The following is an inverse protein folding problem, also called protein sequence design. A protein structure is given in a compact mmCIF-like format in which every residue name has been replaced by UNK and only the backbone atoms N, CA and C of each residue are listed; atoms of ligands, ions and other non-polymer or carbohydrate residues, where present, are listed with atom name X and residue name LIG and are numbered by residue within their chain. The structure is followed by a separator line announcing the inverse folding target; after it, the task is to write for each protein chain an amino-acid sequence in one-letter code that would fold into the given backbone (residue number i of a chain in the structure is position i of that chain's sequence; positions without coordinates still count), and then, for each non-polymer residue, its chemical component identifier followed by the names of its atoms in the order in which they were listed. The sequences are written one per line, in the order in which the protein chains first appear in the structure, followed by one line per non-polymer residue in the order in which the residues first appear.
data_IF_204722844654
#
_entry.id   IF_204722844654
#
_cell.length_a   1.000
_cell.length_b   1.000
_cell.length_c   1.000
_cell.angle_alpha   90.00
_cell.angle_beta   90.00
_cell.angle_gamma   90.00
#
_symmetry.space_group_name_H-M   'P 1'
#
loop_
_entity.id
_entity.type
_entity.pdbx_description
1 polymer ?
#
# COMPACT_ATOMS: atom_id res chain seq x y z
N UNK A 1 -16.48 -8.18 18.55
CA UNK A 1 -16.80 -7.08 17.08
C UNK A 1 -15.75 -8.31 16.14
N UNK A 2 -17.07 -8.55 15.12
CA UNK A 2 -16.22 -8.85 13.78
C UNK A 2 -15.49 -8.02 12.44
N UNK A 3 -16.34 -6.60 12.65
CA UNK A 3 -15.43 -5.46 12.00
C UNK A 3 -15.49 -3.82 12.67
N UNK A 4 -14.94 -3.94 12.57
CA UNK A 4 -14.54 -2.05 13.03
C UNK A 4 -13.62 -1.31 12.02
N UNK A 5 -13.74 -0.07 12.48
CA UNK A 5 -13.23 1.12 11.33
C UNK A 5 -12.88 2.08 12.54
N UNK A 6 -12.25 3.16 12.69
CA UNK A 6 -12.08 4.87 12.67
C UNK A 6 -11.53 5.40 12.35
N UNK A 7 -12.00 6.58 11.87
CA UNK A 7 -11.47 7.96 10.88
C UNK A 7 -11.67 9.44 11.85
N UNK A 8 -10.19 9.22 11.73
CA UNK A 8 -10.19 10.68 12.57
C UNK A 8 -8.54 11.13 12.37
N UNK A 9 -8.11 12.33 13.14
CA UNK A 9 -6.57 12.96 13.03
C UNK A 9 -5.63 11.76 13.77
N UNK A 10 -4.77 11.81 13.16
CA UNK A 10 -3.45 10.77 13.21
C UNK A 10 -2.03 11.88 13.47
N UNK A 11 -1.37 11.87 14.36
CA UNK A 11 -0.25 12.89 14.62
C UNK A 11 1.38 12.14 14.33
N UNK A 12 2.02 12.68 13.13
CA UNK A 12 3.19 11.56 13.44
C UNK A 12 4.19 13.03 13.21
N UNK A 13 5.49 12.81 14.14
CA UNK A 13 6.52 14.06 14.42
C UNK A 13 7.95 13.57 13.53
N UNK A 14 7.65 12.84 12.24
CA UNK A 14 8.68 12.97 11.91
C UNK A 14 9.34 13.62 10.70
N UNK A 15 10.75 13.16 10.67
CA UNK A 15 11.48 14.55 10.08
C UNK A 15 11.19 14.30 8.59
N UNK A 16 10.37 13.79 7.75
CA UNK A 16 10.06 14.04 6.79
C UNK A 16 10.01 14.89 5.64
N UNK A 17 10.87 15.21 4.53
CA UNK A 17 11.04 16.22 3.33
C UNK A 17 10.01 16.11 2.45
N UNK A 18 9.10 15.45 2.35
CA UNK A 18 8.81 14.78 1.13
C UNK A 18 7.38 16.00 1.29
N UNK A 19 6.70 15.80 -0.30
CA UNK A 19 5.57 16.84 -0.23
C UNK A 19 4.35 16.22 0.07
N UNK A 20 4.20 14.67 0.36
CA UNK A 20 3.13 14.01 0.90
C UNK A 20 2.63 13.80 2.39
N UNK A 21 4.03 14.19 3.45
CA UNK A 21 3.83 13.94 4.71
C UNK A 21 3.55 14.76 5.88
N UNK A 22 2.54 15.23 5.92
CA UNK A 22 1.75 16.19 6.86
C UNK A 22 2.03 15.64 8.40
N UNK A 23 2.41 16.37 9.68
CA UNK A 23 2.24 16.16 10.84
C UNK A 23 0.97 15.92 11.64
N UNK A 24 0.36 16.60 10.63
CA UNK A 24 -1.32 15.85 10.92
C UNK A 24 -1.91 15.40 9.57
N UNK A 25 -2.79 14.64 9.54
CA UNK A 25 -3.50 14.01 8.76
C UNK A 25 -5.14 13.20 9.20
N UNK A 26 -5.61 13.04 8.42
CA UNK A 26 -6.56 11.93 8.53
C UNK A 26 -6.60 10.82 8.24
N UNK A 27 -7.02 9.65 8.68
CA UNK A 27 -6.93 8.28 7.97
C UNK A 27 -7.79 7.78 9.10
N UNK A 28 -8.38 5.89 7.82
CA UNK A 28 -9.18 5.58 8.57
C UNK A 28 -8.30 4.40 8.38
N UNK A 29 -8.45 3.68 9.53
CA UNK A 29 -8.37 2.27 10.35
C UNK A 29 -8.91 1.45 10.16
N UNK A 30 -9.09 0.20 9.50
CA UNK A 30 -9.89 -1.01 9.59
C UNK A 30 -9.82 -1.94 10.07
N UNK A 31 -10.36 -2.96 10.82
CA UNK A 31 -9.82 -4.19 11.23
C UNK A 31 -10.78 -4.93 11.29
N UNK A 32 -10.41 -6.17 10.52
CA UNK A 32 -11.79 -7.08 10.49
C UNK A 32 -11.28 -8.60 10.84
N UNK A 33 -12.06 -9.42 11.62
CA UNK A 33 -11.92 -10.92 11.91
C UNK A 33 -12.05 -11.67 10.50
N UNK A 34 -11.65 -12.80 10.15
CA UNK A 34 -12.18 -13.89 9.62
C UNK A 34 -11.93 -14.10 7.77
N UNK A 35 -11.26 -12.99 7.62
CA UNK A 35 -10.76 -12.65 6.08
C UNK A 35 -9.54 -13.04 5.86
N UNK A 36 -8.94 -13.86 4.90
CA UNK A 36 -8.01 -14.15 4.15
C UNK A 36 -6.81 -12.92 4.24
N UNK A 37 -5.84 -13.42 3.65
CA UNK A 37 -4.65 -12.16 3.21
C UNK A 37 -5.65 -11.65 1.69
N UNK A 38 -5.15 -12.55 0.90
CA UNK A 38 -6.73 -12.40 -0.60
C UNK A 38 -7.61 -11.76 -0.26
N UNK A 39 -8.38 -11.99 0.49
CA UNK A 39 -9.95 -10.99 0.60
C UNK A 39 -9.96 -10.14 1.26
N UNK A 40 -8.51 -9.45 2.21
CA UNK A 40 -8.57 -8.27 2.56
C UNK A 40 -8.20 -7.63 1.25
N UNK A 41 -7.35 -7.81 0.40
CA UNK A 41 -7.28 -7.24 -0.75
C UNK A 41 -8.00 -6.78 -1.52
N UNK A 42 -8.82 -7.63 -2.07
CA UNK A 42 -9.82 -7.74 -2.48
C UNK A 42 -10.97 -6.69 -2.23
N UNK A 43 -11.14 -6.59 -0.52
CA UNK A 43 -12.26 -5.71 -0.07
C UNK A 43 -11.20 -4.36 0.04
N UNK A 44 -10.24 -3.71 0.29
CA UNK A 44 -9.16 -2.73 -0.16
C UNK A 44 -9.67 -1.94 -1.66
N UNK A 45 -9.21 -2.83 -2.69
CA UNK A 45 -9.48 -2.72 -4.10
C UNK A 45 -11.01 -2.21 -3.93
N UNK A 46 -11.82 -2.71 -3.29
CA UNK A 46 -13.45 -2.40 -3.78
C UNK A 46 -13.59 -0.79 -3.37
N UNK A 47 -12.82 -1.01 -1.58
CA UNK A 47 -12.77 0.48 -1.16
C UNK A 47 -12.35 1.53 -1.55
N UNK A 48 -11.39 1.34 -2.50
CA UNK A 48 -10.79 2.45 -3.19
C UNK A 48 -11.46 2.90 -4.55
N UNK A 49 -12.07 1.85 -5.35
CA UNK A 49 -12.85 2.18 -6.30
C UNK A 49 -14.66 2.49 -5.99
N UNK A 50 -15.09 2.68 -4.70
CA UNK A 50 -15.97 3.01 -4.09
C UNK A 50 -15.74 4.48 -3.98
N UNK A 51 -14.37 4.66 -3.11
CA UNK A 51 -14.40 6.37 -3.11
C UNK A 51 -14.45 6.98 -4.02
N UNK A 52 -13.47 6.37 -5.25
CA UNK A 52 -13.26 6.80 -6.39
C UNK A 52 -14.34 7.62 -7.20
N UNK A 53 -15.40 6.45 -7.22
CA UNK A 53 -17.17 6.52 -7.83
C UNK A 53 -17.56 7.38 -6.83
N UNK A 54 -17.56 7.29 -5.60
CA UNK A 54 -18.18 8.50 -4.78
C UNK A 54 -17.78 10.19 -4.93
N UNK A 55 -16.63 10.23 -5.60
CA UNK A 55 -15.89 11.66 -5.58
C UNK A 55 -16.60 11.88 -6.83
N UNK A 56 -16.25 11.04 -8.29
CA UNK A 56 -17.13 11.20 -9.21
C UNK A 56 -18.43 12.20 -9.68
N UNK A 57 -19.28 11.05 -8.57
CA UNK A 57 -20.97 11.12 -8.09
C UNK A 57 -21.37 12.41 -7.83
N UNK A 58 -20.18 13.20 -6.57
CA UNK A 58 -20.58 13.89 -5.54
C UNK A 58 -19.94 14.93 -5.73
N UNK A 59 -19.31 15.12 -6.25
CA UNK A 59 -17.99 16.18 -6.19
C UNK A 59 -17.69 16.64 -7.89
N UNK A 60 -18.68 16.46 -8.82
CA UNK A 60 -17.88 16.80 -10.01
C UNK A 60 -17.13 18.26 -10.57
N UNK A 61 -18.10 19.33 -9.62
CA UNK A 61 -17.25 20.13 -9.98
C UNK A 61 -16.51 20.87 -9.45
N UNK A 62 -15.88 19.92 -8.23
CA UNK A 62 -14.60 20.05 -7.55
C UNK A 62 -13.48 19.61 -7.88
N UNK A 63 -13.67 18.70 -9.10
CA UNK A 63 -12.37 17.83 -10.00
C UNK A 63 -12.59 18.66 -11.27
N UNK A 64 -13.25 19.65 -12.25
CA UNK A 64 -13.31 20.84 -13.13
C UNK A 64 -12.51 22.00 -12.76
N UNK A 65 -13.09 21.85 -11.09
CA UNK A 65 -12.32 23.03 -10.63
C UNK A 65 -10.48 22.75 -10.37
N UNK A 66 -10.56 21.59 -9.95
CA UNK A 66 -8.78 21.27 -9.93
C UNK A 66 -8.35 20.65 -11.32
N UNK A 67 -8.75 20.54 -11.99
CA UNK A 67 -8.74 20.24 -13.71
C UNK A 67 -8.36 18.98 -13.33
N UNK A 68 -9.08 18.10 -12.57
CA UNK A 68 -8.80 16.44 -12.48
C UNK A 68 -8.82 16.12 -13.84
N UNK A 69 -8.03 15.24 -14.16
CA UNK A 69 -8.91 13.77 -15.26
C UNK A 69 -9.73 12.65 -14.52
N UNK A 70 -10.99 13.01 -15.03
CA UNK A 70 -11.85 12.29 -14.44
C UNK A 70 -11.70 11.11 -15.63
N UNK A 71 -11.39 10.82 -16.50
CA UNK A 71 -10.99 9.51 -17.41
C UNK A 71 -10.31 8.84 -16.48
N UNK A 72 -9.00 9.17 -16.21
CA UNK A 72 -8.25 8.13 -15.16
C UNK A 72 -8.74 7.47 -14.62
N UNK A 73 -9.10 8.77 -13.43
CA UNK A 73 -10.22 7.79 -12.36
C UNK A 73 -11.10 6.95 -12.61
N UNK A 74 -11.97 6.94 -14.06
CA UNK A 74 -12.94 6.23 -14.40
C UNK A 74 -12.29 4.34 -14.91
N UNK A 75 -10.57 4.97 -15.19
CA UNK A 75 -10.16 3.95 -15.68
C UNK A 75 -9.63 3.03 -14.29
N UNK A 76 -9.57 3.63 -13.11
CA UNK A 76 -8.93 3.00 -11.86
C UNK A 76 -10.01 2.30 -11.27
N UNK A 77 -11.06 2.31 -11.60
CA UNK A 77 -12.45 2.03 -11.40
C UNK A 77 -12.89 0.86 -12.39
N UNK A 78 -12.72 1.01 -13.57
CA UNK A 78 -13.06 -0.56 -14.53
C UNK A 78 -11.89 -1.26 -14.53
N UNK A 79 -10.33 -0.84 -14.23
CA UNK A 79 -9.67 -2.12 -14.41
C UNK A 79 -9.29 -3.17 -12.62
N UNK A 80 -9.07 -4.10 -13.37
CA UNK A 80 -8.39 -4.80 -11.54
C UNK A 80 -6.95 -3.66 -11.05
N UNK A 81 -6.51 -3.78 -9.95
CA UNK A 81 -5.17 -3.64 -9.33
C UNK A 81 -4.60 -4.43 -9.57
N UNK A 82 -3.00 -4.15 -9.58
CA UNK A 82 -2.29 -4.89 -10.00
C UNK A 82 -1.66 -5.50 -8.47
N UNK A 83 -1.35 -7.53 -8.82
CA UNK A 83 -0.80 -7.66 -7.56
C UNK A 83 0.49 -8.15 -8.08
N UNK A 84 1.71 -7.49 -7.36
CA UNK A 84 2.75 -8.09 -7.20
C UNK A 84 3.48 -8.59 -5.43
N UNK A 85 4.95 -9.52 -5.77
CA UNK A 85 5.29 -9.86 -4.59
C UNK A 85 6.27 -8.88 -4.59
N UNK A 86 7.02 -8.16 -3.03
CA UNK A 86 7.98 -7.60 -2.96
C UNK A 86 9.37 -7.79 -3.53
N UNK A 87 9.81 -9.41 -4.06
CA UNK A 87 10.79 -10.07 -5.21
C UNK A 87 10.18 -9.62 -6.20
N UNK A 88 9.38 -9.48 -6.78
CA UNK A 88 8.86 -8.91 -8.44
C UNK A 88 8.86 -7.77 -8.21
N UNK A 89 8.65 -6.91 -7.25
CA UNK A 89 9.45 -5.76 -7.59
C UNK A 89 10.51 -5.16 -7.00
N UNK A 90 11.07 -5.68 -6.68
CA UNK A 90 12.87 -5.60 -6.32
C UNK A 90 13.38 -6.13 -8.15
N UNK A 91 13.16 -7.22 -8.40
CA UNK A 91 13.57 -7.79 -9.23
C UNK A 91 13.01 -6.55 -11.07
N UNK A 92 11.91 -5.80 -10.79
CA UNK A 92 11.50 -5.11 -11.50
C UNK A 92 12.18 -3.70 -11.35
N UNK A 93 12.66 -3.17 -10.22
CA UNK A 93 13.11 -1.75 -9.99
C UNK A 93 14.38 -1.98 -10.58
N UNK A 94 15.35 -3.22 -10.45
CA UNK A 94 16.74 -3.72 -10.84
C UNK A 94 16.74 -3.82 -12.04
N UNK A 95 16.19 -4.31 -13.21
CA UNK A 95 16.10 -4.26 -14.31
C UNK A 95 15.73 -3.00 -15.24
N UNK A 96 15.15 -1.86 -14.38
CA UNK A 96 14.90 -1.25 -15.04
C UNK A 96 15.78 0.25 -14.26
N UNK A 97 16.80 0.02 -13.33
CA UNK A 97 17.44 1.02 -12.73
C UNK A 97 18.35 2.04 -13.66
N UNK A 98 18.76 1.35 -15.08
CA UNK A 98 19.17 2.91 -15.87
C UNK A 98 18.25 3.46 -17.54
N UNK A 99 16.88 3.56 -16.73
CA UNK A 99 15.63 3.77 -17.69
C UNK A 99 15.42 5.14 -17.68
N UNK A 100 15.49 6.15 -18.95
CA UNK A 100 15.35 7.37 -18.61
C UNK A 100 14.41 7.72 -17.22
N UNK A 101 13.47 7.41 -16.79
CA UNK A 101 12.41 7.67 -16.18
C UNK A 101 12.96 6.94 -14.79
N UNK A 102 13.99 6.46 -14.50
CA UNK A 102 14.46 5.98 -13.45
C UNK A 102 14.83 7.06 -12.35
N UNK A 103 14.07 7.57 -11.45
CA UNK A 103 14.85 8.53 -11.00
C UNK A 103 14.98 7.94 -9.29
N UNK A 104 15.21 6.63 -9.22
CA UNK A 104 15.44 5.96 -7.59
C UNK A 104 17.14 5.54 -7.91
N UNK A 105 17.63 4.93 -6.51
CA UNK A 105 18.52 4.69 -6.52
C UNK A 105 18.20 3.13 -6.23
N UNK A 106 19.03 1.90 -6.24
CA UNK A 106 19.59 1.03 -6.79
C UNK A 106 18.92 0.60 -5.27
N UNK A 107 18.48 -1.05 -5.31
CA UNK A 107 17.68 -1.70 -3.98
C UNK A 107 18.22 -3.17 -4.36
N UNK A 108 18.87 -3.49 -2.93
CA UNK A 108 19.23 -4.99 -2.81
C UNK A 108 17.47 -5.78 -2.24
N UNK A 109 17.80 -6.90 -2.37
CA UNK A 109 16.89 -7.89 -1.82
C UNK A 109 16.63 -7.35 -0.26
N UNK A 110 15.63 -7.25 0.59
CA UNK A 110 15.43 -6.95 2.06
C UNK A 110 15.98 -5.36 2.10
N UNK A 111 16.18 -4.75 1.24
CA UNK A 111 15.90 -2.92 1.51
C UNK A 111 14.32 -2.64 1.68
N UNK A 112 14.08 -1.64 2.43
CA UNK A 112 12.26 -1.12 2.44
C UNK A 112 12.97 -0.09 0.97
N UNK A 113 11.54 0.28 0.37
CA UNK A 113 11.51 1.02 -0.55
C UNK A 113 11.05 2.55 0.39
N UNK A 114 12.40 3.24 -0.92
CA UNK A 114 11.53 4.83 -0.83
C UNK A 114 10.47 5.20 -1.51
N UNK A 115 10.29 6.17 -1.45
CA UNK A 115 9.44 7.28 -1.94
C UNK A 115 9.13 7.34 -3.55
N UNK A 116 10.90 7.47 -4.19
CA UNK A 116 10.66 6.96 -5.75
C UNK A 116 10.58 5.75 -6.25
N UNK A 117 10.66 4.73 -5.68
CA UNK A 117 10.72 2.98 -5.69
C UNK A 117 9.39 3.24 -6.01
N UNK A 118 8.08 3.43 -4.95
CA UNK A 118 7.03 3.37 -5.03
C UNK A 118 6.22 4.20 -5.67
N UNK A 119 6.69 5.11 -6.10
CA UNK A 119 6.27 6.37 -7.53
C UNK A 119 6.74 5.44 -9.10
N UNK A 120 7.88 5.02 -8.85
CA UNK A 120 8.12 4.29 -10.25
C UNK A 120 7.09 3.02 -10.46
N UNK A 121 7.14 2.35 -9.48
CA UNK A 121 6.32 1.13 -9.53
C UNK A 121 5.11 1.50 -10.04
N UNK A 122 4.41 2.25 -9.25
CA UNK A 122 2.60 2.17 -9.41
C UNK A 122 2.72 3.07 -11.16
N UNK A 123 3.67 3.98 -11.42
CA UNK A 123 3.35 4.62 -12.58
C UNK A 123 3.70 3.40 -13.75
N UNK A 124 4.69 2.32 -13.91
CA UNK A 124 4.98 1.74 -15.08
C UNK A 124 3.43 0.73 -14.58
N UNK A 125 3.17 0.24 -13.65
CA UNK A 125 2.00 -0.69 -14.36
C UNK A 125 0.66 0.74 -14.48
N UNK A 126 0.80 2.05 -14.44
CA UNK A 126 -0.66 3.03 -14.37
C UNK A 126 -1.46 2.55 -14.29
N UNK A 127 -1.77 1.85 -13.00
CA UNK A 127 -3.12 1.44 -12.17
C UNK A 127 -2.61 1.21 -10.83
N UNK A 128 -3.51 1.58 -9.86
CA UNK A 128 -2.97 1.04 -8.17
C UNK A 128 -2.61 -0.06 -7.95
N UNK A 129 -1.47 -0.63 -7.33
CA UNK A 129 -0.59 -1.96 -7.62
C UNK A 129 -0.41 -2.42 -6.04
N UNK A 130 -1.35 -3.21 -6.17
CA UNK A 130 -0.45 -4.36 -4.54
C UNK A 130 0.88 -4.82 -4.33
N UNK A 131 1.52 -4.42 -3.76
CA UNK A 131 2.93 -5.01 -3.28
C UNK A 131 3.00 -5.44 -2.01
N UNK A 132 3.27 -7.11 -2.03
CA UNK A 132 2.74 -7.80 -1.13
C UNK A 132 3.99 -9.04 -0.19
N UNK A 133 3.96 -9.13 0.67
CA UNK A 133 4.93 -10.47 0.95
C UNK A 133 5.99 -9.84 1.29
N UNK A 134 6.45 -8.48 1.77
CA UNK A 134 7.36 -8.08 2.34
C UNK A 134 8.38 -9.11 3.06
N UNK A 135 9.67 -8.75 3.53
CA UNK A 135 10.11 -9.16 3.88
C UNK A 135 10.35 -9.26 5.76
N UNK A 136 10.27 -10.32 6.95
CA UNK A 136 9.90 -10.15 8.04
C UNK A 136 10.63 -8.89 8.83
N UNK A 137 12.42 -9.02 8.25
CA UNK A 137 13.00 -8.30 8.56
C UNK A 137 12.76 -6.53 9.00
N UNK A 138 11.90 -6.22 8.14
CA UNK A 138 11.51 -4.94 7.74
C UNK A 138 10.02 -4.58 8.05
N UNK A 139 9.69 -5.46 8.68
CA UNK A 139 7.88 -4.88 8.84
C UNK A 139 8.02 -5.66 10.43
N UNK A 140 6.73 -4.73 11.18
CA UNK A 140 6.28 -5.30 12.40
C UNK A 140 5.88 -6.63 12.43
N UNK A 141 6.83 -6.51 13.92
CA UNK A 141 6.66 -7.91 14.94
C UNK A 141 5.04 -8.49 14.45
N UNK A 142 4.47 -7.83 14.58
CA UNK A 142 2.77 -8.41 14.95
C UNK A 142 2.63 -8.95 14.14
N UNK A 143 3.12 -8.62 12.52
CA UNK A 143 2.41 -9.80 11.39
C UNK A 143 2.56 -10.95 11.04
N UNK A 144 1.57 -11.68 10.79
CA UNK A 144 0.91 -13.39 10.14
C UNK A 144 3.01 -13.64 9.23
N UNK A 145 3.28 -14.42 9.37
CA UNK A 145 4.34 -15.21 8.30
C UNK A 145 3.54 -15.57 6.98
N UNK A 146 3.87 -15.20 6.37
CA UNK A 146 3.90 -16.60 5.15
C UNK A 146 3.35 -17.61 5.33
N UNK A 147 2.40 -18.83 5.28
CA UNK A 147 2.71 -19.73 5.15
C UNK A 147 3.96 -20.83 4.72
N UNK A 148 4.63 -22.09 5.12
CA UNK A 148 5.81 -22.30 4.66
C UNK A 148 6.84 -21.15 4.58
N UNK A 149 7.18 -20.02 4.32
CA UNK A 149 8.19 -19.18 4.08
C UNK A 149 7.75 -18.25 4.96
N UNK A 150 8.55 -18.22 6.62
CA UNK A 150 8.50 -17.33 7.69
C UNK A 150 9.75 -15.99 7.76
N UNK A 151 10.25 -15.69 6.52
CA UNK A 151 11.11 -15.03 6.14
C UNK A 151 10.30 -13.81 5.53
N UNK A 152 9.07 -13.92 5.39
CA UNK A 152 8.05 -13.31 4.47
C UNK A 152 6.59 -12.96 5.45
N UNK A 153 6.09 -12.04 4.92
CA UNK A 153 5.27 -11.19 5.89
C UNK A 153 3.70 -11.49 5.17
N UNK A 154 2.48 -12.18 5.68
CA UNK A 154 0.79 -11.52 5.30
C UNK A 154 0.91 -10.04 4.87
N UNK A 155 1.58 -9.40 4.63
CA UNK A 155 1.32 -7.80 4.53
C UNK A 155 1.14 -7.41 2.93
N UNK A 156 0.52 -6.04 2.91
CA UNK A 156 0.64 -5.71 1.38
C UNK A 156 0.41 -4.00 1.39
N UNK A 157 0.88 -3.30 0.72
CA UNK A 157 0.85 -1.63 0.60
C UNK A 157 0.54 -1.54 -0.64
N UNK A 158 -0.67 -0.66 -0.86
CA UNK A 158 -1.02 -0.28 -1.90
C UNK A 158 -0.61 0.86 -2.30
N UNK A 159 0.11 1.33 -3.53
CA UNK A 159 0.36 2.26 -4.16
C UNK A 159 -0.36 2.88 -5.42
N UNK A 160 -0.39 4.14 -5.19
CA UNK A 160 -1.43 4.96 -5.94
C UNK A 160 -0.47 5.65 -7.39
N UNK A 161 -0.48 5.64 -8.66
CA UNK A 161 -0.11 6.13 -9.01
C UNK A 161 0.16 7.98 -9.29
N UNK A 162 0.66 8.58 -9.82
CA UNK A 162 1.07 9.88 -10.13
C UNK A 162 1.78 10.41 -8.96
N UNK A 163 1.96 9.92 -8.65
CA UNK A 163 3.39 10.14 -7.12
C UNK A 163 2.83 9.93 -6.01
N UNK A 164 1.32 9.53 -5.50
CA UNK A 164 0.73 9.74 -4.31
C UNK A 164 1.23 8.49 -3.75
N UNK A 165 1.97 7.33 -4.33
CA UNK A 165 2.66 6.17 -3.13
C UNK A 165 1.90 5.23 -2.71
N UNK A 166 2.53 4.80 -1.31
CA UNK A 166 1.07 4.20 -0.40
C UNK A 166 0.29 4.81 0.10
N UNK A 167 -0.77 4.70 -0.65
CA UNK A 167 -1.98 4.78 0.44
C UNK A 167 -3.09 4.05 1.37
N UNK A 168 -2.44 2.97 1.40
CA UNK A 168 -3.15 2.03 2.45
C UNK A 168 -2.02 0.71 2.51
N UNK A 169 -1.84 0.62 3.77
CA UNK A 169 -0.65 -0.08 4.33
C UNK A 169 -1.56 -1.03 5.40
N UNK A 170 -1.32 -2.52 5.04
CA UNK A 170 -2.41 -3.52 5.93
C UNK A 170 -1.59 -5.04 6.01
N UNK A 171 -1.68 -5.61 7.11
CA UNK A 171 -1.12 -6.65 7.01
C UNK A 171 -2.60 -8.41 7.61
N UNK A 172 -2.20 -9.27 7.74
CA UNK A 172 -2.47 -10.39 8.70
C UNK A 172 -2.41 -10.17 10.29
N UNK A 173 -2.90 -10.51 11.20
CA UNK A 173 -2.35 -10.27 12.22
C UNK A 173 -1.58 -12.30 12.64
N UNK A 174 -0.75 -11.70 13.68
CA UNK A 174 -0.09 -13.02 13.90
C UNK A 174 -1.39 -13.37 15.13
N UNK A 175 -2.27 -14.48 15.45
CA UNK A 175 -2.90 -15.04 16.06
C UNK A 175 -2.84 -16.11 16.84
N UNK A 176 -0.94 -16.77 17.21
CA UNK A 176 -0.66 -17.58 17.68
C UNK A 176 0.38 -16.90 18.98
N UNK A 177 -0.41 -17.13 20.21
CA UNK A 177 0.22 -16.42 21.12
C UNK A 177 1.57 -16.51 21.35
N UNK A 178 2.11 -17.60 21.22
CA UNK A 178 3.45 -18.14 22.15
C UNK A 178 4.41 -17.85 20.70
N UNK A 179 4.03 -17.76 19.87
CA UNK A 179 4.30 -17.11 18.53
C UNK A 179 4.84 -15.47 18.27
N UNK A 180 3.81 -15.02 19.00
CA UNK A 180 3.44 -13.33 19.04
C UNK A 180 4.75 -12.82 20.30
N UNK A 181 4.58 -13.57 21.53
CA UNK A 181 5.21 -13.50 22.37
C UNK A 181 6.71 -13.61 22.10
N UNK A 182 7.30 -14.46 21.46
CA UNK A 182 8.69 -15.02 20.98
C UNK A 182 9.51 -13.84 20.16
N UNK A 183 8.84 -13.08 19.35
CA UNK A 183 8.59 -12.26 18.42
C UNK A 183 8.89 -11.00 19.08
N UNK A 184 8.08 -10.39 20.51
CA UNK A 184 8.19 -9.54 21.22
C UNK A 184 9.42 -9.35 21.92
N UNK A 185 10.21 -10.63 22.54
CA UNK A 185 11.44 -11.12 23.13
C UNK A 185 12.73 -11.21 22.12
N UNK A 186 12.17 -10.48 20.71
CA UNK A 186 13.92 -10.41 20.25
C UNK A 186 14.04 -9.15 19.83
#
# INVERSE_FOLDING_TARGET
LGRVFDFGPVFRAEKSKTRRHLTEFWMMDAEYSYLTHDESLDLQEAYVKALLQGVLDRAPQALETLERDTELLKRYIAEPFKRITYDQAIDLLQEHENDADADYEHLEHGDDFGSPHETWISNHFGVPTFVMNYPAAIKAFYMKPVPGNPERVLCADLLAPEGYGEIIGGSMREEDYDALVAKMEE
#
